data_IF_139666862148
#
_entry.id   IF_139666862148
#
_cell.length_a   1.000
_cell.length_b   1.000
_cell.length_c   1.000
_cell.angle_alpha   90.00
_cell.angle_beta   90.00
_cell.angle_gamma   90.00
#
_symmetry.space_group_name_H-M   'P 1'
#
loop_
_entity.id
_entity.type
_entity.pdbx_description
1 polymer ?
#
# COMPACT_ATOMS: atom_id res chain seq x y z
N UNK A 1 36.12 -19.31 31.28
CA UNK A 1 36.32 -18.27 32.39
C UNK A 1 34.92 -17.53 32.48
N UNK A 2 34.68 -17.13 33.99
CA UNK A 2 33.48 -16.47 34.13
C UNK A 2 33.86 -14.54 34.14
N UNK A 3 33.52 -14.01 33.73
CA UNK A 3 33.12 -12.53 32.74
C UNK A 3 31.68 -11.81 34.18
N UNK A 4 32.35 -10.81 34.94
CA UNK A 4 31.63 -10.06 35.50
C UNK A 4 30.89 -9.23 34.34
N UNK A 5 29.20 -9.31 34.38
CA UNK A 5 28.22 -8.24 33.61
C UNK A 5 27.19 -7.70 34.09
N UNK A 6 26.75 -6.31 34.02
CA UNK A 6 26.32 -5.52 34.78
C UNK A 6 24.72 -5.22 33.38
N UNK A 7 23.65 -5.58 34.09
CA UNK A 7 22.49 -5.55 33.07
C UNK A 7 21.86 -4.15 33.82
N UNK A 8 21.11 -3.11 32.62
CA UNK A 8 20.60 -1.97 33.01
C UNK A 8 19.50 -1.58 31.79
N UNK A 9 18.41 -1.51 32.08
CA UNK A 9 17.25 -1.39 31.24
C UNK A 9 15.84 -1.26 31.17
N UNK A 10 15.35 -1.11 30.43
CA UNK A 10 13.30 -1.30 30.56
C UNK A 10 13.06 -2.54 29.80
N UNK A 11 11.40 -2.64 29.72
CA UNK A 11 11.23 -3.50 28.80
C UNK A 11 11.56 -3.34 27.20
N UNK A 12 11.82 -2.28 26.71
CA UNK A 12 11.99 -2.00 25.59
C UNK A 12 13.47 -1.67 24.81
N UNK A 13 14.47 -1.52 26.02
CA UNK A 13 15.85 -1.44 25.65
C UNK A 13 16.66 -2.62 27.39
N UNK A 14 17.52 -3.19 26.53
CA UNK A 14 18.19 -4.08 27.56
C UNK A 14 19.57 -3.65 27.38
N UNK A 15 20.28 -2.68 28.22
CA UNK A 15 22.11 -2.75 28.11
C UNK A 15 22.60 -3.89 28.82
N UNK A 16 23.16 -4.58 28.16
CA UNK A 16 24.88 -5.43 28.97
C UNK A 16 25.84 -5.02 28.67
N UNK A 17 26.56 -4.75 29.49
CA UNK A 17 28.05 -4.10 30.10
C UNK A 17 28.72 -5.39 30.47
N UNK A 18 29.89 -5.94 29.43
CA UNK A 18 31.34 -6.52 30.29
C UNK A 18 32.80 -6.15 30.11
N UNK A 19 32.83 -5.19 31.17
CA UNK A 19 33.86 -4.03 31.15
C UNK A 19 35.36 -5.25 31.06
N UNK A 20 35.29 -6.61 31.19
CA UNK A 20 36.82 -7.68 31.44
C UNK A 20 36.90 -8.47 29.93
N UNK A 21 35.94 -7.95 29.35
CA UNK A 21 35.62 -9.27 28.31
C UNK A 21 36.39 -8.59 27.05
N UNK A 22 37.25 -8.29 26.56
CA UNK A 22 38.04 -8.01 24.99
C UNK A 22 38.85 -6.54 25.20
N UNK A 23 38.56 -6.38 26.45
CA UNK A 23 38.80 -4.65 26.76
C UNK A 23 37.57 -3.27 27.30
N UNK A 24 36.31 -4.52 27.49
CA UNK A 24 35.12 -4.07 27.68
C UNK A 24 34.14 -4.38 26.00
N UNK A 25 33.42 -4.48 26.38
CA UNK A 25 32.16 -4.83 25.16
C UNK A 25 30.87 -4.31 26.18
N UNK A 26 30.07 -3.56 25.19
CA UNK A 26 28.39 -2.94 25.47
C UNK A 26 27.76 -3.49 24.59
N UNK A 27 26.70 -4.42 24.77
CA UNK A 27 25.69 -4.69 24.03
C UNK A 27 24.77 -4.06 24.06
N UNK A 28 23.67 -3.50 23.25
CA UNK A 28 22.43 -2.64 23.39
C UNK A 28 21.57 -3.29 22.30
N UNK A 29 20.20 -4.05 23.56
CA UNK A 29 19.45 -4.98 22.88
C UNK A 29 18.15 -3.73 22.60
N UNK A 30 17.52 -3.56 22.09
CA UNK A 30 16.53 -2.97 21.40
C UNK A 30 15.27 -4.01 21.05
N UNK A 31 13.89 -3.51 21.97
CA UNK A 31 12.79 -4.16 21.43
C UNK A 31 12.30 -3.72 20.24
N UNK A 32 12.07 -4.32 19.25
CA UNK A 32 11.58 -3.82 17.71
C UNK A 32 10.29 -3.37 17.96
N UNK A 33 9.62 -3.04 18.48
CA UNK A 33 8.00 -3.13 17.89
C UNK A 33 7.91 -3.05 16.83
N UNK A 34 6.79 -4.18 16.34
CA UNK A 34 6.56 -4.07 14.70
C UNK A 34 6.39 -2.82 14.33
N UNK A 35 7.51 -2.79 13.23
CA UNK A 35 7.40 -1.51 12.51
C UNK A 35 5.75 -1.39 11.80
N UNK A 36 5.73 0.02 11.29
CA UNK A 36 4.60 0.30 10.64
C UNK A 36 4.07 -0.54 9.48
N UNK A 37 5.39 -0.82 8.43
CA UNK A 37 5.10 -1.53 7.68
C UNK A 37 5.09 -2.95 7.76
N UNK A 38 5.25 -3.32 8.87
CA UNK A 38 5.22 -5.04 9.30
C UNK A 38 3.81 -5.03 9.71
N UNK A 39 3.37 -4.17 10.65
CA UNK A 39 1.56 -3.77 10.98
C UNK A 39 0.51 -4.30 9.81
N UNK A 40 1.05 -3.16 8.72
CA UNK A 40 0.42 -3.29 7.49
C UNK A 40 0.24 -4.06 6.69
N UNK A 41 1.59 -5.04 6.70
CA UNK A 41 1.87 -5.82 5.86
C UNK A 41 0.90 -7.13 5.91
N UNK A 42 0.50 -7.79 4.30
CA UNK A 42 -0.64 -8.68 4.45
C UNK A 42 -0.96 -8.64 3.26
N UNK A 43 -2.28 -9.60 3.00
CA UNK A 43 -3.22 -10.61 2.48
C UNK A 43 -4.62 -9.64 2.75
N UNK A 44 -5.09 -8.57 1.67
CA UNK A 44 -6.69 -7.88 2.35
C UNK A 44 -7.84 -8.12 1.45
N UNK A 45 -8.79 -7.99 1.19
CA UNK A 45 -9.90 -8.57 0.77
C UNK A 45 -10.87 -7.68 1.05
N UNK A 46 -11.80 -6.45 -0.06
CA UNK A 46 -12.63 -5.91 -0.02
C UNK A 46 -13.01 -5.62 -1.61
N UNK A 47 -13.50 -3.64 -1.15
CA UNK A 47 -14.11 -3.66 -2.56
C UNK A 47 -13.51 -2.09 -2.66
N UNK A 48 -13.30 -1.64 -4.06
CA UNK A 48 -12.87 -0.36 -4.37
C UNK A 48 -13.99 0.34 -5.08
N UNK A 49 -14.04 1.81 -4.32
CA UNK A 49 -15.06 2.85 -5.26
C UNK A 49 -14.42 3.78 -5.65
N UNK A 50 -15.02 3.75 -6.97
CA UNK A 50 -14.15 4.55 -8.07
C UNK A 50 -14.88 5.44 -8.72
N UNK A 51 -14.21 6.72 -8.32
CA UNK A 51 -15.16 7.90 -9.34
C UNK A 51 -13.94 8.06 -10.58
N UNK A 52 -14.99 8.74 -11.76
CA UNK A 52 -14.24 8.95 -12.75
C UNK A 52 -14.89 10.63 -13.34
N UNK A 53 -13.90 11.33 -13.15
CA UNK A 53 -13.82 12.93 -13.24
C UNK A 53 -15.16 13.08 -11.57
N UNK A 54 -15.48 14.50 -11.97
CA UNK A 54 -16.45 15.25 -10.55
C UNK A 54 -17.71 14.35 -10.38
N UNK A 55 -18.11 13.98 -11.74
CA UNK A 55 -19.69 13.63 -11.91
C UNK A 55 -20.04 12.07 -11.92
N UNK A 56 -19.09 11.37 -12.77
CA UNK A 56 -19.28 9.95 -13.00
C UNK A 56 -19.12 8.56 -11.42
N UNK A 57 -19.51 8.47 -11.17
CA UNK A 57 -19.80 7.16 -9.58
C UNK A 57 -20.13 7.98 -8.81
N UNK A 58 -20.10 7.32 -7.34
CA UNK A 58 -19.13 6.14 -7.60
C UNK A 58 -19.77 4.45 -8.06
N UNK A 59 -18.42 3.85 -8.77
CA UNK A 59 -18.96 2.43 -8.97
C UNK A 59 -18.19 2.02 -7.71
N UNK A 60 -18.91 0.35 -7.46
CA UNK A 60 -18.02 -0.30 -6.68
C UNK A 60 -17.70 -1.66 -7.27
N UNK A 61 -16.47 -1.89 -7.25
CA UNK A 61 -15.53 -3.19 -7.45
C UNK A 61 -16.15 -4.42 -7.08
N UNK A 62 -16.64 -5.75 -7.88
CA UNK A 62 -16.39 -6.75 -7.32
C UNK A 62 -15.29 -6.76 -6.27
N UNK A 63 -15.53 -8.05 -5.06
CA UNK A 63 -14.62 -8.29 -4.48
C UNK A 63 -13.09 -8.55 -5.41
N UNK A 64 -11.79 -7.94 -4.58
CA UNK A 64 -11.01 -7.82 -4.99
C UNK A 64 -9.76 -8.06 -3.68
N UNK A 65 -8.45 -8.47 -4.38
CA UNK A 65 -7.37 -8.51 -3.04
C UNK A 65 -6.50 -7.37 -3.30
N UNK A 66 -5.98 -7.05 -2.08
CA UNK A 66 -4.69 -5.91 -2.53
C UNK A 66 -3.42 -7.08 -0.76
N UNK A 67 -2.44 -7.11 -1.97
CA UNK A 67 -1.09 -7.44 -0.92
C UNK A 67 -0.62 -6.60 -0.73
N UNK A 68 -0.12 -6.28 0.57
CA UNK A 68 0.98 -5.19 1.10
C UNK A 68 1.81 -6.00 1.30
N UNK A 69 3.51 -6.07 0.91
CA UNK A 69 4.83 -6.41 1.33
C UNK A 69 5.43 -5.17 2.19
N UNK A 70 6.19 -5.53 3.30
CA UNK A 70 7.24 -4.83 4.19
C UNK A 70 8.39 -5.02 3.69
N UNK A 71 8.82 -3.67 2.85
CA UNK A 71 10.57 -3.94 2.76
C UNK A 71 11.77 -3.16 3.69
N UNK A 72 12.77 -3.81 4.18
CA UNK A 72 13.73 -3.47 5.23
C UNK A 72 14.03 -2.09 5.40
N UNK A 73 14.09 -1.71 4.73
CA UNK A 73 14.00 0.44 4.81
C UNK A 73 12.54 0.79 5.57
N UNK A 74 11.88 -0.14 5.62
CA UNK A 74 10.29 0.54 6.10
C UNK A 74 9.14 0.72 5.60
N UNK A 75 9.57 1.09 4.36
CA UNK A 75 8.61 1.33 3.01
C UNK A 75 7.65 -0.41 2.93
N UNK A 76 6.80 0.64 2.15
CA UNK A 76 5.73 -0.59 1.79
C UNK A 76 5.73 -0.80 0.17
N UNK A 77 5.43 -2.06 0.09
CA UNK A 77 5.00 -1.95 -1.84
C UNK A 77 3.25 -2.69 -1.64
N UNK A 78 2.50 -2.20 -2.46
CA UNK A 78 1.27 -2.20 -2.61
C UNK A 78 0.79 -2.92 -3.54
N UNK A 79 0.54 -4.37 -4.22
CA UNK A 79 -0.08 -4.77 -5.14
C UNK A 79 -1.28 -5.00 -5.31
N UNK A 80 -2.02 -4.91 -6.18
CA UNK A 80 -3.42 -4.43 -6.63
C UNK A 80 -3.71 -5.71 -7.80
N UNK A 81 -4.95 -6.50 -6.70
CA UNK A 81 -5.41 -7.94 -7.91
C UNK A 81 -6.53 -7.44 -8.94
N UNK A 82 -6.72 -8.18 -9.83
CA UNK A 82 -7.71 -7.37 -11.28
C UNK A 82 -9.01 -6.96 -10.65
N UNK A 83 -9.14 -6.00 -10.99
CA UNK A 83 -10.59 -5.23 -10.27
C UNK A 83 -11.49 -5.45 -11.49
N UNK A 84 -12.52 -5.77 -11.34
CA UNK A 84 -13.90 -6.16 -11.87
C UNK A 84 -15.33 -4.45 -11.39
N UNK A 85 -15.70 -3.75 -12.23
CA UNK A 85 -17.08 -3.40 -12.23
C UNK A 85 -17.90 -3.00 -13.17
N UNK A 86 -19.33 -3.28 -13.18
CA UNK A 86 -20.04 -3.26 -13.63
C UNK A 86 -20.75 -1.57 -13.60
N UNK A 87 -21.81 -1.41 -14.91
CA UNK A 87 -22.60 -0.10 -14.86
C UNK A 87 -21.39 0.83 -14.82
N UNK A 88 -20.31 1.15 -15.51
CA UNK A 88 -19.16 2.10 -15.50
C UNK A 88 -19.92 3.12 -16.79
N UNK A 89 -20.32 4.26 -16.27
CA UNK A 89 -20.86 4.94 -17.44
C UNK A 89 -19.86 5.07 -18.61
N UNK A 90 -20.47 4.65 -20.20
CA UNK A 90 -19.50 5.09 -21.77
C UNK A 90 -19.40 3.41 -21.74
N UNK A 91 -18.58 2.57 -20.37
CA UNK A 91 -17.47 1.65 -20.75
C UNK A 91 -18.53 0.42 -20.47
N UNK A 92 -19.64 0.34 -19.56
CA UNK A 92 -20.67 -1.29 -18.76
C UNK A 92 -19.67 -1.51 -18.15
N UNK A 93 -18.98 -2.69 -18.36
CA UNK A 93 -17.75 -3.92 -17.60
C UNK A 93 -16.40 -3.30 -18.01
N UNK A 94 -16.13 -2.56 -16.40
CA UNK A 94 -14.53 -2.42 -16.45
C UNK A 94 -13.59 -3.38 -15.96
N UNK A 95 -12.32 -3.74 -16.74
CA UNK A 95 -11.74 -4.63 -15.95
C UNK A 95 -10.07 -3.75 -15.71
N UNK A 96 -9.82 -3.41 -14.17
CA UNK A 96 -8.18 -3.04 -14.62
C UNK A 96 -7.40 -4.25 -13.89
N UNK A 97 -6.21 -4.29 -14.41
CA UNK A 97 -5.14 -6.00 -14.53
C UNK A 97 -4.72 -5.33 -13.13
N UNK A 98 -3.90 -5.74 -12.89
CA UNK A 98 -3.52 -5.99 -11.98
C UNK A 98 -2.10 -5.29 -11.91
N UNK A 99 -1.76 -4.62 -11.26
CA UNK A 99 -0.54 -3.61 -10.78
C UNK A 99 0.12 -3.25 -9.61
N UNK A 100 1.59 -3.11 -9.51
CA UNK A 100 1.94 -2.68 -7.86
C UNK A 100 2.33 -1.16 -8.39
N UNK A 101 2.34 -0.78 -6.99
CA UNK A 101 3.43 0.84 -6.73
C UNK A 101 4.47 0.48 -5.37
N UNK A 102 5.83 0.56 -5.91
CA UNK A 102 6.33 0.15 -4.94
C UNK A 102 7.15 1.12 -4.19
N UNK A 103 7.64 0.47 -3.08
CA UNK A 103 8.25 2.04 -1.97
C UNK A 103 7.50 3.24 -1.32
N UNK A 104 6.12 2.60 -1.36
CA UNK A 104 5.63 3.61 -0.18
C UNK A 104 5.60 3.89 0.97
N UNK A 105 6.70 5.54 1.43
CA UNK A 105 7.32 5.93 2.28
C UNK A 105 5.82 5.93 3.61
N UNK A 106 6.61 5.71 4.75
CA UNK A 106 5.40 5.95 6.12
C UNK A 106 6.57 7.74 6.58
N UNK A 107 4.52 8.23 6.70
CA UNK A 107 4.35 9.73 7.61
C UNK A 107 4.23 9.29 8.74
N UNK A 108 5.22 9.53 10.33
CA UNK A 108 4.12 9.69 11.53
C UNK A 108 3.46 9.80 11.38
N UNK A 109 3.64 11.91 11.00
CA UNK A 109 2.52 12.94 11.11
C UNK A 109 1.15 12.08 11.04
N UNK A 110 1.20 11.60 9.85
CA UNK A 110 -0.35 11.16 9.07
C UNK A 110 -0.63 9.84 9.66
N UNK A 111 0.27 9.01 10.26
CA UNK A 111 -0.03 7.42 10.16
C UNK A 111 -0.16 6.58 8.76
N UNK A 112 0.38 7.23 7.96
CA UNK A 112 0.34 6.77 6.54
C UNK A 112 1.21 6.59 5.70
N UNK A 113 1.16 5.79 4.99
CA UNK A 113 2.57 5.24 3.71
C UNK A 113 1.55 6.32 2.66
N UNK A 114 2.67 6.73 1.37
CA UNK A 114 2.37 7.52 0.60
C UNK A 114 3.27 7.46 -0.44
N UNK A 115 2.97 7.04 -2.01
CA UNK A 115 4.21 7.78 -3.12
C UNK A 115 2.78 8.36 -3.89
N UNK A 116 3.98 9.31 -4.73
CA UNK A 116 3.73 9.72 -6.24
C UNK A 116 4.22 8.66 -6.69
N UNK A 117 3.18 8.46 -7.62
CA UNK A 117 4.19 7.48 -9.20
C UNK A 117 3.74 7.32 -10.41
N UNK A 118 3.85 8.70 -10.26
CA UNK A 118 3.39 9.36 -11.64
C UNK A 118 4.59 9.13 -13.16
N UNK A 119 5.70 8.94 -12.59
CA UNK A 119 6.63 9.27 -13.07
C UNK A 119 7.72 8.03 -13.19
N UNK A 120 6.92 6.91 -12.40
CA UNK A 120 7.40 5.38 -12.41
C UNK A 120 7.13 4.80 -13.57
N UNK A 121 6.20 4.75 -14.81
CA UNK A 121 6.14 3.77 -15.91
C UNK A 121 5.64 2.87 -15.57
N UNK A 122 4.15 2.89 -14.36
CA UNK A 122 3.79 1.76 -14.51
C UNK A 122 2.61 1.61 -14.98
N UNK A 123 2.36 0.36 -15.67
CA UNK A 123 1.22 0.08 -16.69
C UNK A 123 0.19 -0.78 -16.04
N UNK A 124 -1.08 -0.33 -16.10
CA UNK A 124 -2.32 -1.41 -16.27
C UNK A 124 -2.78 -1.60 -17.27
N UNK A 125 -3.19 -3.00 -17.15
CA UNK A 125 -4.14 -3.52 -18.44
C UNK A 125 -5.79 -2.94 -18.33
N UNK A 126 -6.06 -2.17 -19.11
CA UNK A 126 -7.46 -1.68 -19.11
C UNK A 126 -8.21 -2.16 -20.12
N UNK A 127 -9.60 -3.32 -19.80
CA UNK A 127 -10.06 -3.59 -20.82
C UNK A 127 -12.04 -2.91 -20.59
N UNK A 128 -12.61 -2.22 -21.09
CA UNK A 128 -13.51 -1.98 -21.47
C UNK A 128 -14.67 -2.58 -22.35
N UNK A 129 -15.61 -2.91 -22.00
CA UNK A 129 -16.94 -3.94 -23.08
C UNK A 129 -18.15 -3.60 -23.18
N UNK A 130 -19.18 -3.32 -23.58
CA UNK A 130 -20.62 -3.52 -23.79
C UNK A 130 -20.71 -2.33 -23.45
N UNK A 131 -20.08 -1.16 -23.59
CA UNK A 131 -20.43 0.40 -23.52
C UNK A 131 -20.00 1.25 -25.01
N UNK A 132 -20.10 1.92 -25.05
CA UNK A 132 -19.95 3.27 -26.16
C UNK A 132 -18.81 2.81 -26.51
N UNK A 133 -17.87 3.22 -25.31
CA UNK A 133 -16.10 2.84 -25.46
C UNK A 133 -15.98 1.52 -24.90
N UNK A 134 -15.48 0.82 -25.55
CA UNK A 134 -14.30 -0.13 -25.81
C UNK A 134 -13.15 -0.38 -25.82
N UNK A 135 -12.60 -0.60 -24.99
CA UNK A 135 -10.91 -0.71 -24.80
C UNK A 135 -11.08 -1.67 -24.50
N UNK A 136 -9.43 -2.47 -25.23
CA UNK A 136 -8.73 -3.90 -24.94
C UNK A 136 -6.76 -3.44 -24.70
N UNK A 137 -6.29 -2.41 -23.55
CA UNK A 137 -4.85 -1.64 -23.82
C UNK A 137 -4.12 -2.01 -22.59
N UNK A 138 -3.00 -1.52 -22.55
CA UNK A 138 -2.20 -1.27 -21.56
C UNK A 138 -2.17 0.02 -21.23
N UNK A 139 -2.17 1.01 -20.59
CA UNK A 139 -2.46 1.91 -20.22
C UNK A 139 -1.40 2.41 -18.97
N UNK A 140 -0.48 3.62 -18.89
CA UNK A 140 0.58 4.00 -17.98
C UNK A 140 0.07 4.96 -17.38
N UNK A 141 -0.26 4.73 -15.88
CA UNK A 141 -0.43 5.70 -15.07
C UNK A 141 0.28 7.21 -15.04
N UNK A 142 -0.43 7.90 -15.50
CA UNK A 142 0.24 9.39 -15.75
C UNK A 142 -0.21 10.65 -14.78
N UNK A 143 0.29 11.89 -15.10
CA UNK A 143 0.56 12.93 -14.20
C UNK A 143 -0.51 12.53 -12.80
N UNK A 144 -0.50 12.99 -12.01
CA UNK A 144 -1.02 13.15 -10.42
C UNK A 144 -1.54 11.68 -9.57
N UNK A 145 -0.86 10.93 -10.70
CA UNK A 145 -0.44 9.75 -9.73
C UNK A 145 -0.22 9.25 -8.59
N UNK A 146 -0.89 9.30 -7.45
CA UNK A 146 -0.71 9.22 -5.98
C UNK A 146 -0.88 8.29 -5.23
N UNK A 147 -0.73 7.58 -4.64
CA UNK A 147 -0.86 6.65 -3.76
C UNK A 147 -1.32 6.73 -2.12
N UNK A 148 -1.75 6.72 -1.44
CA UNK A 148 -2.24 6.72 -0.09
C UNK A 148 -2.41 5.56 0.80
N UNK A 149 -1.73 4.84 1.52
CA UNK A 149 -2.59 3.54 2.51
C UNK A 149 -2.67 3.83 3.85
N UNK A 150 -3.83 3.59 4.88
CA UNK A 150 -3.93 3.48 6.48
C UNK A 150 -3.99 2.51 6.49
N UNK A 151 -4.29 2.20 7.75
CA UNK A 151 -4.51 1.30 8.92
C UNK A 151 -4.83 1.58 10.18
N UNK A 152 -6.74 1.33 10.04
CA UNK A 152 -7.45 2.09 11.41
C UNK A 152 -7.01 0.83 12.61
N UNK A 153 -7.06 0.96 13.57
CA UNK A 153 -7.51 0.03 14.76
C UNK A 153 -8.01 -0.37 14.54
N UNK A 154 -8.80 -0.63 14.48
CA UNK A 154 -9.84 -1.99 14.25
C UNK A 154 -9.73 -3.13 12.99
N UNK A 155 -8.43 -2.75 12.10
CA UNK A 155 -7.92 -3.75 10.92
C UNK A 155 -8.27 -3.18 9.83
N UNK A 156 -8.99 -2.28 9.67
CA UNK A 156 -9.77 -1.83 8.63
C UNK A 156 -8.25 -1.20 7.47
N UNK A 157 -8.21 -1.82 6.18
CA UNK A 157 -7.10 -0.98 5.41
C UNK A 157 -7.71 -0.51 4.82
N UNK A 158 -7.52 1.10 4.56
CA UNK A 158 -8.03 1.99 3.07
C UNK A 158 -6.54 2.42 2.65
N UNK A 159 -6.80 2.56 0.98
CA UNK A 159 -6.03 2.80 -0.46
C UNK A 159 -6.37 3.93 -0.58
N UNK A 160 -6.31 4.50 -0.52
CA UNK A 160 -6.74 5.94 -2.25
C UNK A 160 -5.97 5.85 -3.10
N UNK A 161 -6.39 6.20 -4.26
CA UNK A 161 -5.37 6.00 -5.46
C UNK A 161 -6.06 7.11 -6.21
N UNK A 162 -5.45 7.85 -6.33
CA UNK A 162 -5.52 9.11 -7.40
C UNK A 162 -4.90 8.59 -8.72
N UNK A 163 -5.16 8.74 -9.80
CA UNK A 163 -4.78 8.61 -11.44
C UNK A 163 -5.27 9.26 -12.12
N UNK A 164 -4.28 9.31 -13.62
CA UNK A 164 -4.65 9.26 -14.76
C UNK A 164 -4.18 8.36 -15.56
N UNK A 165 -5.06 7.78 -16.28
CA UNK A 165 -4.24 6.50 -17.38
C UNK A 165 -4.69 7.16 -18.59
N UNK A 166 -2.90 6.85 -19.66
CA UNK A 166 -3.06 7.38 -21.07
C UNK A 166 -3.28 8.87 -20.89
N UNK A 167 -4.26 9.05 -22.49
CA UNK A 167 -4.61 10.54 -22.08
C UNK A 167 -5.84 10.60 -22.45
N UNK A 168 -6.57 10.05 -21.26
CA UNK A 168 -8.24 9.52 -20.98
C UNK A 168 -7.84 11.34 -20.15
N UNK A 169 -9.42 11.66 -20.37
CA UNK A 169 -9.28 13.61 -20.21
C UNK A 169 -9.72 13.52 -18.39
N UNK A 170 -10.58 12.32 -18.00
CA UNK A 170 -10.86 12.74 -16.47
C UNK A 170 -9.75 11.64 -15.57
N UNK A 171 -9.60 11.99 -14.59
CA UNK A 171 -8.63 11.87 -13.34
C UNK A 171 -9.77 10.48 -12.75
N UNK A 172 -9.42 9.67 -12.52
CA UNK A 172 -9.65 8.94 -11.24
C UNK A 172 -9.26 8.71 -10.50
N UNK A 173 -10.61 8.51 -8.98
CA UNK A 173 -10.08 8.53 -7.69
C UNK A 173 -10.79 7.24 -7.13
N UNK A 174 -10.10 6.63 -6.74
CA UNK A 174 -10.36 5.29 -6.05
C UNK A 174 -10.29 4.75 -4.57
N UNK A 175 -10.78 4.43 -3.76
CA UNK A 175 -11.10 4.02 -2.52
C UNK A 175 -11.33 2.61 -2.12
N UNK A 176 -10.29 2.26 -2.32
CA UNK A 176 -10.40 0.69 -1.68
C UNK A 176 -10.23 0.54 -0.36
N UNK A 177 -11.41 -0.15 0.35
CA UNK A 177 -11.79 -0.51 1.88
C UNK A 177 -11.67 -2.06 1.96
N UNK A 178 -10.90 -2.95 2.56
CA UNK A 178 -10.57 -4.37 2.93
C UNK A 178 -10.19 -4.24 4.43
N UNK A 179 -10.54 -5.52 4.71
CA UNK A 179 -9.68 -6.28 6.10
C UNK A 179 -8.93 -7.51 5.73
N UNK A 180 -7.84 -7.72 6.50
CA UNK A 180 -7.35 -8.89 6.34
C UNK A 180 -7.63 -10.16 5.92
N UNK A 181 -7.24 -10.80 4.47
CA UNK A 181 -8.03 -11.96 4.36
C UNK A 181 -7.28 -13.48 5.37
N UNK A 182 -8.48 -13.65 5.76
CA UNK A 182 -8.41 -15.15 7.35
C UNK A 182 -7.97 -16.16 6.04
#
# INVERSE_FOLDING_TARGET
EEYDATMSGSMRELKISIPSLMGGTDITWHYNEASAASKVAGNYSGTTSLKVGPTMGPFVSATVGYTITANNDGTINVTASEEKYTGVTMMQNLTLGTYTVKNLAYDKATNSFSRDYSKDGIKVHFKATGGMMERDENYEFGETSKMTVTLAEDGTLTITNNYKVGRMPFPISATYTGKKAK
#
